data_IF_195919097788
#
_entry.id   IF_195919097788
#
_cell.length_a   1.000
_cell.length_b   1.000
_cell.length_c   1.000
_cell.angle_alpha   90.00
_cell.angle_beta   90.00
_cell.angle_gamma   90.00
#
_symmetry.space_group_name_H-M   'P 1'
#
loop_
_entity.id
_entity.type
_entity.pdbx_description
1 polymer ?
#
# COMPACT_ATOMS: atom_id res chain seq x y z
N UNK A 1 28.96 -32.98 65.01
CA UNK A 1 28.00 -32.43 64.91
C UNK A 1 28.01 -31.65 63.19
N UNK A 2 27.25 -32.67 62.77
CA UNK A 2 26.69 -32.78 61.19
C UNK A 2 25.76 -31.61 61.10
N UNK A 3 26.70 -30.37 60.62
CA UNK A 3 25.64 -29.27 60.03
C UNK A 3 24.68 -28.94 58.82
N UNK A 4 23.65 -29.76 58.95
CA UNK A 4 23.03 -29.79 57.32
C UNK A 4 22.80 -28.15 56.85
N UNK A 5 23.17 -28.37 55.66
CA UNK A 5 23.21 -26.94 54.66
C UNK A 5 21.48 -27.07 54.25
N UNK A 6 20.53 -25.92 54.87
CA UNK A 6 19.57 -25.46 54.36
C UNK A 6 19.33 -25.42 52.82
N UNK A 7 18.26 -26.13 51.93
CA UNK A 7 18.22 -25.55 50.28
C UNK A 7 17.87 -23.71 50.01
N UNK A 8 19.01 -23.33 49.45
CA UNK A 8 18.19 -22.30 48.80
C UNK A 8 16.90 -21.98 47.96
N UNK A 9 16.02 -21.16 48.24
CA UNK A 9 15.04 -21.23 47.62
C UNK A 9 15.06 -20.60 46.27
N UNK A 10 14.42 -21.63 44.84
CA UNK A 10 14.71 -21.51 43.58
C UNK A 10 14.04 -20.09 43.21
N UNK A 11 15.22 -18.99 42.70
CA UNK A 11 14.30 -18.07 42.60
C UNK A 11 14.33 -18.60 40.89
N UNK A 12 12.96 -17.97 40.88
CA UNK A 12 12.61 -17.95 39.05
C UNK A 12 13.71 -17.17 38.76
N UNK A 13 13.42 -17.78 37.25
CA UNK A 13 15.16 -17.04 36.40
C UNK A 13 14.48 -15.92 35.70
N UNK A 14 15.03 -14.59 35.89
CA UNK A 14 14.45 -13.10 35.78
C UNK A 14 14.48 -13.06 34.21
N UNK A 15 13.56 -12.92 33.35
CA UNK A 15 13.24 -13.42 31.75
C UNK A 15 14.22 -12.16 31.42
N UNK A 16 15.13 -12.95 30.67
CA UNK A 16 16.57 -12.05 30.37
C UNK A 16 15.75 -11.07 29.24
N UNK A 17 16.29 -9.82 29.65
CA UNK A 17 15.41 -8.37 28.78
C UNK A 17 15.27 -9.30 27.84
N UNK A 18 14.68 -8.95 26.64
CA UNK A 18 15.01 -8.99 25.47
C UNK A 18 15.61 -8.38 24.56
N UNK A 19 16.99 -8.83 24.47
CA UNK A 19 17.84 -7.42 23.46
C UNK A 19 16.99 -7.36 22.10
N UNK A 20 16.56 -5.94 22.59
CA UNK A 20 15.77 -4.77 21.19
C UNK A 20 17.51 -5.11 20.06
N UNK A 21 16.93 -6.02 19.01
CA UNK A 21 18.25 -5.96 18.49
C UNK A 21 18.19 -4.83 17.16
N UNK A 22 19.13 -4.04 17.57
CA UNK A 22 19.32 -3.05 16.25
C UNK A 22 18.69 -3.56 14.92
N UNK A 23 18.82 -2.61 14.44
CA UNK A 23 18.35 -3.24 12.46
C UNK A 23 19.56 -3.09 12.04
N UNK A 24 19.39 -4.20 11.32
CA UNK A 24 20.48 -5.41 10.56
C UNK A 24 20.90 -4.83 8.92
N UNK A 25 21.36 -4.04 8.84
CA UNK A 25 21.54 -4.01 7.08
C UNK A 25 22.29 -4.64 6.23
N UNK A 26 22.25 -5.44 5.78
CA UNK A 26 22.71 -6.29 4.26
C UNK A 26 22.74 -5.73 3.19
N UNK A 27 24.43 -5.41 2.32
CA UNK A 27 24.37 -5.02 1.47
C UNK A 27 24.16 -6.26 0.04
N UNK A 28 23.80 -5.40 -0.84
CA UNK A 28 23.42 -6.32 -2.01
C UNK A 28 24.59 -7.13 -2.04
N UNK A 29 24.13 -8.35 -2.99
CA UNK A 29 25.13 -9.31 -3.48
C UNK A 29 25.82 -8.31 -5.08
N UNK A 30 26.77 -8.93 -4.90
CA UNK A 30 27.63 -7.87 -5.86
C UNK A 30 27.20 -7.23 -7.12
N UNK A 31 26.85 -6.24 -7.03
CA UNK A 31 26.62 -4.81 -8.27
C UNK A 31 25.23 -4.60 -8.79
N UNK A 32 24.44 -3.86 -8.03
CA UNK A 32 23.53 -3.49 -8.63
C UNK A 32 23.57 -2.66 -9.49
N UNK A 33 22.41 -2.44 -10.83
CA UNK A 33 22.68 -1.80 -11.93
C UNK A 33 22.90 -0.26 -11.91
N UNK A 34 23.63 0.16 -12.35
CA UNK A 34 24.41 1.94 -11.67
C UNK A 34 22.93 2.62 -11.78
N UNK A 35 22.52 3.43 -10.82
CA UNK A 35 21.32 3.99 -10.38
C UNK A 35 20.59 3.54 -9.61
N UNK A 36 20.40 2.29 -9.69
CA UNK A 36 19.36 1.19 -8.49
C UNK A 36 19.50 2.35 -7.60
N UNK A 37 18.17 2.15 -6.81
CA UNK A 37 18.02 2.65 -5.06
C UNK A 37 18.46 1.57 -4.61
N UNK A 38 19.28 1.78 -3.28
CA UNK A 38 19.35 1.20 -2.25
C UNK A 38 17.79 1.00 -1.56
N UNK A 39 17.76 0.13 -0.48
CA UNK A 39 16.41 0.15 0.52
C UNK A 39 16.54 1.28 1.07
N UNK A 40 17.77 1.88 1.71
CA UNK A 40 17.12 3.43 2.20
C UNK A 40 16.56 4.47 1.36
N UNK A 41 16.95 4.36 0.08
CA UNK A 41 16.66 5.42 -1.04
C UNK A 41 15.34 5.21 -1.51
N UNK A 42 14.64 3.45 -1.83
CA UNK A 42 13.68 3.45 -1.71
C UNK A 42 12.54 3.51 -0.71
N UNK A 43 13.18 3.41 0.85
CA UNK A 43 12.07 3.14 1.39
C UNK A 43 11.79 5.41 1.38
N UNK A 44 12.91 6.23 1.45
CA UNK A 44 12.45 7.40 1.54
C UNK A 44 11.71 7.77 0.11
N UNK A 45 11.95 6.72 -0.97
CA UNK A 45 10.74 7.27 -2.49
C UNK A 45 9.52 7.01 -1.68
N UNK A 46 9.45 5.27 -0.99
CA UNK A 46 7.85 4.95 -0.53
C UNK A 46 7.31 6.06 0.57
N UNK A 47 8.00 6.88 1.11
CA UNK A 47 7.61 7.89 2.15
C UNK A 47 6.85 9.16 1.25
N UNK A 48 7.25 9.35 0.30
CA UNK A 48 6.77 10.19 -0.58
C UNK A 48 5.12 10.26 -0.98
N UNK A 49 5.30 8.95 -1.49
CA UNK A 49 4.34 8.77 -1.90
C UNK A 49 2.81 7.82 -1.07
N UNK A 50 3.19 7.50 -0.22
CA UNK A 50 2.36 6.66 1.08
C UNK A 50 1.08 7.85 1.70
N UNK A 51 -0.27 7.22 1.04
CA UNK A 51 -1.45 8.61 1.37
C UNK A 51 -1.98 8.01 3.07
N UNK A 52 -2.40 8.79 4.05
CA UNK A 52 -2.53 9.12 5.17
C UNK A 52 -3.38 8.20 5.43
N UNK A 53 -3.46 7.54 6.99
CA UNK A 53 -4.27 6.32 7.31
C UNK A 53 -5.12 7.66 8.22
N UNK A 54 -6.64 7.30 7.66
CA UNK A 54 -7.36 7.74 8.90
C UNK A 54 -7.85 7.27 9.65
N UNK A 55 -8.18 7.19 11.03
CA UNK A 55 -8.75 6.70 12.30
C UNK A 55 -9.88 6.52 12.40
N UNK A 56 -10.52 5.68 11.67
CA UNK A 56 -12.26 5.67 11.32
C UNK A 56 -12.85 4.32 11.55
N UNK A 57 -11.87 3.14 12.54
CA UNK A 57 -12.02 2.21 12.82
C UNK A 57 -12.64 2.35 14.36
N UNK A 58 -13.44 1.67 14.93
CA UNK A 58 -13.70 1.40 16.65
C UNK A 58 -13.80 0.14 16.90
N UNK A 59 -13.44 -0.08 17.98
CA UNK A 59 -13.44 -0.84 18.91
C UNK A 59 -14.49 -1.04 19.79
N UNK A 60 -15.53 -1.95 19.47
CA UNK A 60 -16.99 -1.34 19.91
C UNK A 60 -17.21 -2.20 21.93
N UNK A 61 -16.66 -2.96 21.63
CA UNK A 61 -16.32 -3.21 23.54
C UNK A 61 -15.46 -2.32 24.13
N UNK A 62 -14.73 -1.68 23.87
CA UNK A 62 -13.79 -0.58 24.69
C UNK A 62 -14.13 0.29 24.31
N UNK A 63 -14.50 0.83 23.37
CA UNK A 63 -15.31 1.95 22.74
C UNK A 63 -13.98 3.25 22.23
N UNK A 64 -13.26 2.80 21.63
CA UNK A 64 -12.24 3.21 21.05
C UNK A 64 -11.67 3.61 19.90
N UNK A 65 -11.59 4.58 19.25
CA UNK A 65 -10.76 4.00 17.64
C UNK A 65 -9.39 3.95 17.09
N UNK A 66 -9.23 3.29 16.19
CA UNK A 66 -7.98 2.66 16.14
C UNK A 66 -7.66 2.94 14.06
N UNK A 67 -6.88 2.64 14.17
CA UNK A 67 -6.18 2.26 12.52
C UNK A 67 -6.12 1.14 12.12
N UNK A 68 -6.60 0.30 11.08
CA UNK A 68 -7.11 -1.26 11.10
C UNK A 68 -5.71 -0.84 9.95
N UNK A 69 -4.85 -2.21 10.39
CA UNK A 69 -4.04 -3.00 9.39
C UNK A 69 -4.47 -3.11 7.60
N UNK A 70 -5.55 -3.33 7.50
CA UNK A 70 -6.14 -3.51 6.22
C UNK A 70 -5.93 -2.23 5.59
N UNK A 71 -5.77 -1.38 5.97
CA UNK A 71 -5.93 0.49 5.61
C UNK A 71 -4.03 0.58 5.24
N UNK A 72 -4.09 0.36 6.02
CA UNK A 72 -2.26 0.69 6.36
C UNK A 72 -1.83 -0.55 5.33
N UNK A 73 -1.99 -1.70 5.02
CA UNK A 73 -1.81 -2.45 4.01
C UNK A 73 -1.85 -1.85 2.27
N UNK A 74 -3.16 -1.75 2.33
CA UNK A 74 -4.06 -0.69 1.00
C UNK A 74 -3.09 0.57 0.68
N UNK A 75 -2.62 1.73 1.96
CA UNK A 75 -2.29 2.79 1.58
C UNK A 75 -0.63 2.03 0.97
N UNK A 76 -0.02 1.44 1.71
CA UNK A 76 1.28 0.99 1.25
C UNK A 76 1.80 0.25 -0.16
N UNK A 77 0.51 -0.48 -0.41
CA UNK A 77 0.66 -1.59 -1.31
C UNK A 77 1.21 -0.84 -3.14
N UNK A 78 0.72 0.66 -3.22
CA UNK A 78 0.82 0.83 -4.05
C UNK A 78 1.88 1.48 -4.25
N UNK A 79 2.59 2.22 -3.18
CA UNK A 79 4.01 2.88 -3.18
C UNK A 79 5.14 1.72 -3.06
N UNK A 80 4.75 0.65 -2.53
CA UNK A 80 5.50 -0.61 -1.89
C UNK A 80 6.19 -1.11 -3.54
N UNK A 81 5.16 -1.10 -4.55
CA UNK A 81 4.83 -1.88 -5.60
C UNK A 81 6.06 -0.91 -6.87
N UNK A 82 5.53 0.20 -6.51
CA UNK A 82 5.86 1.30 -7.67
C UNK A 82 7.96 1.53 -7.54
N UNK A 83 8.75 1.42 -5.97
CA UNK A 83 9.78 1.22 -5.88
C UNK A 83 10.46 0.35 -5.56
N UNK A 84 9.93 -1.20 -5.84
CA UNK A 84 10.48 -2.21 -6.14
C UNK A 84 10.80 -3.02 -4.19
N UNK A 85 10.13 -2.16 -3.45
CA UNK A 85 9.97 -2.54 -1.85
C UNK A 85 9.22 -3.95 -1.53
N UNK A 86 9.58 -5.00 -1.15
CA UNK A 86 9.16 -5.81 -0.62
C UNK A 86 9.91 -6.28 1.11
N UNK A 87 8.48 -6.48 1.95
CA UNK A 87 8.97 -7.50 2.85
C UNK A 87 8.52 -8.64 3.16
N UNK A 88 9.77 -9.65 3.87
CA UNK A 88 9.26 -10.73 4.37
C UNK A 88 9.26 -10.88 5.74
N UNK A 89 8.26 -11.51 6.53
CA UNK A 89 8.34 -11.55 7.95
C UNK A 89 8.64 -12.92 7.97
N UNK A 90 9.25 -12.96 9.38
CA UNK A 90 9.80 -14.75 9.82
C UNK A 90 8.88 -14.22 11.86
N UNK A 91 9.50 -15.08 12.08
CA UNK A 91 8.65 -15.47 14.04
C UNK A 91 9.96 -16.07 14.47
N UNK A 92 10.71 -14.84 15.39
CA UNK A 92 11.93 -14.91 15.72
C UNK A 92 11.88 -15.59 16.99
N UNK A 93 10.90 -14.92 18.01
CA UNK A 93 10.30 -15.87 18.95
C UNK A 93 8.50 -16.08 19.09
N UNK A 94 8.05 -17.21 19.55
CA UNK A 94 6.93 -17.16 19.74
C UNK A 94 6.68 -17.65 21.69
N UNK A 95 6.02 -16.80 22.07
CA UNK A 95 5.60 -17.16 23.75
C UNK A 95 3.64 -17.29 23.61
N UNK A 96 3.32 -18.59 24.19
CA UNK A 96 2.07 -18.53 24.05
C UNK A 96 1.57 -18.67 25.58
N UNK A 97 1.08 -18.81 26.20
CA UNK A 97 0.20 -18.69 27.67
C UNK A 97 -1.48 -18.73 27.78
N UNK A 98 -1.90 -19.57 28.07
CA UNK A 98 -3.37 -19.83 28.92
C UNK A 98 -3.98 -19.39 29.79
N UNK A 99 -4.47 -17.96 29.81
CA UNK A 99 -5.05 -17.11 30.64
C UNK A 99 -6.60 -18.01 31.64
N UNK A 100 -6.61 -18.28 32.10
CA UNK A 100 -7.81 -18.86 32.53
C UNK A 100 -8.08 -20.34 31.47
N UNK A 101 -9.46 -20.85 31.54
CA UNK A 101 -9.99 -21.50 30.87
C UNK A 101 -10.55 -21.38 29.24
N UNK A 102 -10.21 -19.98 28.59
CA UNK A 102 -10.82 -19.70 27.44
C UNK A 102 -9.87 -18.52 26.86
N UNK A 103 -8.68 -18.05 27.57
CA UNK A 103 -7.94 -17.05 26.59
C UNK A 103 -6.79 -17.53 26.38
N UNK A 104 -6.34 -17.51 25.24
CA UNK A 104 -4.70 -17.74 25.02
C UNK A 104 -4.48 -16.35 24.51
N UNK A 105 -3.26 -15.79 25.76
CA UNK A 105 -1.98 -14.88 25.55
C UNK A 105 -1.20 -15.14 24.39
N UNK A 106 -1.03 -14.35 23.16
CA UNK A 106 0.64 -14.51 22.92
C UNK A 106 1.52 -13.42 22.45
N UNK A 107 2.79 -13.38 23.05
CA UNK A 107 3.71 -12.44 22.81
C UNK A 107 4.82 -13.05 21.70
N UNK A 108 4.99 -12.51 20.53
CA UNK A 108 5.98 -12.63 19.25
C UNK A 108 6.70 -11.32 19.15
N UNK A 109 8.43 -12.03 18.75
CA UNK A 109 9.16 -10.96 18.25
C UNK A 109 9.28 -11.45 16.46
N UNK A 110 8.75 -10.24 16.00
CA UNK A 110 8.36 -10.52 14.10
C UNK A 110 9.68 -10.10 13.92
N UNK A 111 10.63 -10.62 13.35
CA UNK A 111 11.53 -9.91 12.35
C UNK A 111 11.44 -10.15 10.89
N UNK A 112 11.44 -8.63 10.25
CA UNK A 112 11.15 -8.35 9.44
C UNK A 112 12.35 -8.16 7.86
N UNK A 113 12.01 -8.78 7.00
CA UNK A 113 13.75 -8.03 6.06
C UNK A 113 12.88 -7.64 5.09
N UNK A 114 13.21 -6.57 4.93
CA UNK A 114 12.95 -5.42 3.67
C UNK A 114 13.60 -5.22 3.06
N UNK A 115 13.79 -5.22 1.77
CA UNK A 115 13.95 -5.73 0.29
C UNK A 115 14.27 -4.47 -0.48
N UNK A 116 15.31 -3.90 -0.68
CA UNK A 116 15.35 -2.95 -1.98
C UNK A 116 15.11 -3.55 -3.36
N UNK A 117 15.21 -2.15 -3.98
CA UNK A 117 15.35 -2.84 -5.85
C UNK A 117 17.07 -3.41 -5.94
N UNK A 118 17.36 -3.10 -5.63
CA UNK A 118 18.97 -3.08 -5.16
C UNK A 118 19.22 -4.73 -5.19
N UNK A 119 18.60 -4.68 -3.83
CA UNK A 119 19.05 -6.28 -3.75
C UNK A 119 19.48 -6.51 -2.54
N UNK A 120 19.43 -5.24 -1.63
CA UNK A 120 19.81 -5.02 -0.63
C UNK A 120 18.55 -5.33 0.35
N UNK A 121 19.13 -5.43 1.56
CA UNK A 121 18.32 -5.68 2.65
C UNK A 121 18.66 -4.57 4.14
N UNK A 122 17.37 -4.67 4.68
CA UNK A 122 17.39 -4.41 6.23
C UNK A 122 16.33 -4.89 6.80
N UNK A 123 17.22 -5.28 8.23
CA UNK A 123 16.12 -6.52 8.66
C UNK A 123 15.73 -5.62 10.09
N UNK A 124 14.59 -5.60 10.85
CA UNK A 124 13.79 -4.85 11.80
C UNK A 124 13.46 -5.89 12.56
N UNK A 125 13.69 -5.68 13.71
CA UNK A 125 12.85 -6.74 14.98
C UNK A 125 11.27 -5.67 15.16
N UNK A 126 10.19 -6.47 15.84
CA UNK A 126 9.11 -5.34 16.25
C UNK A 126 8.38 -6.26 17.35
N UNK A 127 8.23 -6.20 18.01
CA UNK A 127 7.38 -7.10 19.01
C UNK A 127 5.41 -7.10 18.14
N UNK A 128 5.09 -8.08 19.25
CA UNK A 128 3.71 -8.57 19.06
C UNK A 128 3.08 -8.75 19.94
N UNK A 129 2.08 -8.20 20.15
CA UNK A 129 1.13 -9.32 21.59
C UNK A 129 -0.31 -9.11 20.91
N UNK A 130 -0.94 -9.85 21.63
CA UNK A 130 -2.23 -10.23 21.08
C UNK A 130 -2.88 -11.10 22.29
N UNK A 131 -4.13 -10.80 22.63
CA UNK A 131 -4.82 -12.33 23.46
C UNK A 131 -6.01 -12.74 22.90
N UNK A 132 -6.72 -13.62 22.27
CA UNK A 132 -7.63 -14.28 22.02
C UNK A 132 -8.48 -15.13 23.27
N UNK A 133 -9.75 -14.97 22.49
CA UNK A 133 -10.62 -16.17 23.43
C UNK A 133 -11.05 -17.42 22.33
N UNK A 134 -10.31 -17.67 21.19
CA UNK A 134 -10.21 -18.76 20.53
C UNK A 134 -8.84 -19.12 20.38
N UNK A 135 -8.84 -19.30 18.74
CA UNK A 135 -7.60 -19.55 17.93
C UNK A 135 -6.48 -18.68 17.38
N UNK A 136 -6.99 -17.47 17.09
CA UNK A 136 -6.60 -16.35 16.21
C UNK A 136 -5.37 -15.38 16.99
N UNK A 137 -5.01 -15.72 18.56
CA UNK A 137 -3.93 -15.07 19.01
C UNK A 137 -2.79 -14.61 18.25
N UNK A 138 -1.93 -15.40 17.77
CA UNK A 138 -1.19 -15.75 16.65
C UNK A 138 -1.28 -14.76 15.52
N UNK A 139 -2.44 -15.10 15.26
CA UNK A 139 -2.34 -14.30 14.19
C UNK A 139 -2.42 -12.36 14.12
N UNK A 140 -3.27 -12.41 15.53
CA UNK A 140 -3.35 -10.83 15.57
C UNK A 140 -1.85 -10.26 16.14
N UNK A 141 -0.94 -11.02 17.04
CA UNK A 141 -0.05 -10.50 17.36
C UNK A 141 0.95 -10.30 16.29
N UNK A 142 0.49 -10.70 14.74
CA UNK A 142 1.44 -10.89 13.63
C UNK A 142 1.10 -9.19 13.29
N UNK A 143 -0.30 -9.34 12.69
CA UNK A 143 -0.96 -8.45 12.69
C UNK A 143 -0.47 -6.77 13.43
N UNK A 144 -0.44 -7.10 14.85
CA UNK A 144 -0.31 -5.98 15.39
C UNK A 144 1.30 -5.24 14.80
N UNK A 145 2.27 -6.56 15.04
CA UNK A 145 3.62 -5.82 14.85
C UNK A 145 3.73 -5.78 13.39
N UNK A 146 2.93 -5.98 12.28
CA UNK A 146 3.41 -5.74 11.09
C UNK A 146 2.84 -4.09 10.98
N UNK A 147 1.72 -3.87 11.63
CA UNK A 147 1.32 -2.51 11.37
C UNK A 147 2.19 -1.43 12.29
N UNK A 148 2.82 -1.69 13.24
CA UNK A 148 4.08 -1.27 13.77
C UNK A 148 4.87 -0.97 12.94
N UNK A 149 5.46 -1.91 12.32
CA UNK A 149 6.65 -2.04 11.86
C UNK A 149 6.22 -0.75 10.03
N UNK A 150 5.03 -1.11 9.84
CA UNK A 150 4.64 -0.05 9.02
C UNK A 150 4.51 1.67 9.10
N UNK A 151 4.05 1.83 10.51
CA UNK A 151 3.92 3.17 10.77
C UNK A 151 5.57 3.83 10.98
N UNK A 152 6.40 2.92 11.53
CA UNK A 152 7.72 3.38 12.46
C UNK A 152 8.80 3.23 10.96
N UNK A 153 8.55 2.37 9.81
CA UNK A 153 9.33 2.59 8.97
C UNK A 153 9.78 3.82 7.79
N UNK A 154 7.84 3.62 7.89
CA UNK A 154 7.52 4.59 6.39
C UNK A 154 7.02 5.49 7.31
N UNK A 155 7.08 6.20 8.22
CA UNK A 155 6.17 7.25 9.06
C UNK A 155 4.74 7.63 8.72
N UNK A 156 4.06 6.42 8.49
CA UNK A 156 2.78 6.98 7.47
C UNK A 156 2.23 8.10 8.28
N UNK A 157 1.68 9.46 7.45
CA UNK A 157 0.84 10.21 8.17
C UNK A 157 -0.49 9.45 8.41
N UNK A 158 -0.29 10.41 9.77
CA UNK A 158 -2.16 10.23 10.38
C UNK A 158 -2.50 11.30 9.90
N UNK A 159 -3.87 11.42 9.33
CA UNK A 159 -4.74 12.44 9.12
C UNK A 159 -4.83 13.48 10.21
N UNK A 160 -4.18 14.70 10.10
CA UNK A 160 -4.67 16.03 11.21
C UNK A 160 -5.33 15.77 11.83
N UNK A 161 -6.85 15.63 11.50
CA UNK A 161 -7.71 15.81 11.80
C UNK A 161 -8.06 14.55 12.80
N UNK A 162 -7.49 13.90 13.47
CA UNK A 162 -7.52 12.92 14.41
C UNK A 162 -7.01 13.62 15.40
N UNK A 163 -7.07 14.55 16.12
CA UNK A 163 -6.81 15.16 17.41
C UNK A 163 -6.77 14.03 18.68
N UNK A 164 -7.59 12.99 18.40
CA UNK A 164 -7.95 11.56 19.77
C UNK A 164 -6.34 10.93 19.71
N UNK A 165 -5.58 11.32 20.28
CA UNK A 165 -4.10 11.17 21.06
C UNK A 165 -4.50 10.13 21.86
N UNK A 166 -4.24 8.79 21.92
CA UNK A 166 -4.61 7.78 23.05
C UNK A 166 -3.86 7.93 24.28
N UNK A 167 -2.63 8.78 24.07
CA UNK A 167 -2.28 9.64 25.10
C UNK A 167 -2.91 11.08 25.98
N UNK A 168 -3.37 11.65 25.31
CA UNK A 168 -4.75 12.34 26.22
C UNK A 168 -5.21 11.71 27.28
N UNK A 169 -5.37 10.36 26.99
CA UNK A 169 -6.55 10.44 28.23
C UNK A 169 -5.61 8.87 28.31
N UNK A 170 -4.21 8.93 29.36
CA UNK A 170 -3.66 7.62 30.15
C UNK A 170 -4.86 6.96 31.02
N UNK A 171 -5.03 5.29 30.99
CA UNK A 171 -5.70 4.97 31.78
C UNK A 171 -5.40 5.25 33.23
N UNK A 172 -6.34 5.71 33.67
CA UNK A 172 -5.88 5.98 35.74
C UNK A 172 -6.65 4.97 35.53
N UNK A 173 -5.81 4.18 36.83
CA UNK A 173 -6.25 2.91 37.47
C UNK A 173 -8.07 2.99 38.19
N UNK A 174 -8.56 2.07 37.02
CA UNK A 174 -9.92 2.08 37.61
C UNK A 174 -10.70 1.97 38.93
N UNK A 175 -11.90 3.28 38.79
CA UNK A 175 -11.99 3.69 40.60
C UNK A 175 -12.42 2.20 40.94
N UNK A 176 -12.63 2.06 42.39
CA UNK A 176 -13.25 1.12 43.09
C UNK A 176 -14.91 0.58 42.60
N UNK A 177 -15.45 1.81 42.24
CA UNK A 177 -16.37 1.41 41.85
C UNK A 177 -16.37 1.09 40.01
N UNK A 178 -15.59 1.33 39.15
CA UNK A 178 -15.77 0.97 37.78
C UNK A 178 -15.13 -0.90 38.28
N UNK A 179 -14.37 -0.99 39.43
CA UNK A 179 -13.92 -2.08 39.17
C UNK A 179 -15.10 -3.13 39.90
N UNK A 180 -16.11 -2.49 41.07
CA UNK A 180 -17.39 -3.38 41.22
C UNK A 180 -17.85 -3.17 40.29
N UNK A 181 -18.38 -2.44 39.20
CA UNK A 181 -19.26 -2.66 38.26
C UNK A 181 -19.16 -3.80 37.10
N UNK A 182 -17.73 -3.96 37.08
CA UNK A 182 -17.01 -4.80 36.09
C UNK A 182 -17.66 -5.92 36.50
N UNK A 183 -16.97 -6.60 38.00
CA UNK A 183 -17.46 -7.73 39.08
C UNK A 183 -19.48 -8.05 38.70
N UNK A 184 -19.94 -7.14 38.73
CA UNK A 184 -21.14 -7.25 38.87
C UNK A 184 -21.46 -7.73 37.66
N UNK A 185 -21.15 -7.17 36.28
CA UNK A 185 -21.07 -7.76 35.17
C UNK A 185 -20.95 -9.06 34.63
N UNK A 186 -19.76 -9.46 35.39
CA UNK A 186 -19.29 -10.41 34.80
C UNK A 186 -20.08 -11.89 36.18
N UNK A 187 -20.83 -12.19 36.88
CA UNK A 187 -21.50 -12.51 37.69
C UNK A 187 -22.33 -13.82 36.57
N UNK A 188 -22.20 -15.05 36.60
CA UNK A 188 -23.40 -15.08 35.71
C UNK A 188 -24.40 -15.27 35.92
N UNK A 189 -25.66 -14.86 35.37
CA UNK A 189 -27.03 -15.33 35.89
C UNK A 189 -27.11 -16.74 35.33
N UNK A 190 -27.43 -17.24 36.04
CA UNK A 190 -27.66 -19.11 35.63
C UNK A 190 -29.26 -19.03 35.14
N UNK A 191 -28.96 -19.71 34.01
CA UNK A 191 -29.76 -20.94 33.72
C UNK A 191 -29.40 -21.47 32.50
N UNK A 192 -29.98 -23.05 32.22
CA UNK A 192 -29.97 -23.78 31.04
C UNK A 192 -28.74 -24.12 29.79
N UNK A 193 -27.96 -24.78 29.83
CA UNK A 193 -27.35 -25.48 29.18
C UNK A 193 -28.09 -26.08 27.89
N UNK A 194 -28.15 -25.97 26.60
CA UNK A 194 -28.31 -26.57 25.40
C UNK A 194 -27.32 -26.84 24.88
N UNK A 195 -26.59 -28.00 24.01
CA UNK A 195 -25.75 -28.54 23.46
C UNK A 195 -26.08 -27.60 22.14
N UNK A 196 -25.44 -26.49 22.19
CA UNK A 196 -25.21 -26.34 20.57
C UNK A 196 -23.93 -26.82 20.10
N UNK A 197 -24.24 -27.71 18.78
CA UNK A 197 -23.55 -28.44 18.19
C UNK A 197 -22.14 -27.09 17.54
N UNK A 198 -21.16 -27.63 17.30
CA UNK A 198 -20.07 -26.37 16.65
C UNK A 198 -20.54 -26.35 15.40
N UNK A 199 -21.07 -25.05 15.44
CA UNK A 199 -21.08 -24.70 14.23
C UNK A 199 -20.09 -23.62 14.21
N UNK A 200 -18.96 -23.21 13.21
CA UNK A 200 -18.66 -21.50 13.25
C UNK A 200 -18.33 -20.67 14.34
N UNK A 201 -16.85 -20.19 14.10
CA UNK A 201 -16.04 -19.27 15.14
C UNK A 201 -16.80 -18.10 14.54
N UNK A 202 -17.74 -17.22 16.01
CA UNK A 202 -18.12 -16.18 15.33
C UNK A 202 -16.26 -15.14 14.96
N UNK A 203 -16.63 -14.46 14.09
CA UNK A 203 -15.82 -13.28 14.21
C UNK A 203 -15.26 -12.25 15.05
N UNK A 204 -13.62 -12.43 15.12
CA UNK A 204 -13.38 -11.84 16.70
C UNK A 204 -13.09 -10.46 15.97
N UNK A 205 -13.03 -9.25 16.90
CA UNK A 205 -13.37 -8.26 16.73
C UNK A 205 -12.36 -6.90 15.40
N UNK A 206 -11.59 -8.11 14.54
CA UNK A 206 -11.11 -8.05 13.84
C UNK A 206 -11.20 -8.23 12.31
N UNK A 207 -12.19 -9.50 12.56
CA UNK A 207 -12.46 -10.36 11.21
C UNK A 207 -14.02 -9.53 11.18
N UNK A 208 -14.28 -8.64 10.26
CA UNK A 208 -15.72 -8.36 9.81
C UNK A 208 -16.48 -9.72 9.17
N UNK A 209 -17.61 -9.76 9.82
CA UNK A 209 -18.64 -10.66 8.92
C UNK A 209 -18.56 -9.84 7.72
N UNK A 210 -18.74 -10.69 6.24
CA UNK A 210 -18.85 -9.82 4.95
C UNK A 210 -20.45 -9.60 5.57
N UNK A 211 -20.94 -8.38 5.59
CA UNK A 211 -21.57 -7.73 5.49
C UNK A 211 -21.61 -6.75 4.51
N UNK A 212 -22.29 -7.03 3.44
CA UNK A 212 -22.41 -6.37 2.22
C UNK A 212 -22.86 -4.84 1.78
N UNK A 213 -21.71 -4.42 2.80
CA UNK A 213 -21.51 -2.83 2.27
C UNK A 213 -20.80 -2.78 0.91
N UNK A 214 -21.58 -2.41 0.39
CA UNK A 214 -20.78 -1.64 -0.85
C UNK A 214 -20.14 -0.31 0.00
N UNK A 215 -18.99 -0.49 0.35
CA UNK A 215 -18.11 0.35 0.66
C UNK A 215 -17.77 1.81 -0.42
N UNK A 216 -17.77 2.91 -0.32
CA UNK A 216 -18.03 3.89 -1.83
C UNK A 216 -16.40 3.67 -1.55
N UNK A 217 -16.18 2.78 -3.15
CA UNK A 217 -15.07 2.96 -3.66
C UNK A 217 -14.03 3.98 -3.57
N UNK A 218 -12.93 4.18 -2.81
CA UNK A 218 -12.35 5.35 -2.52
C UNK A 218 -11.73 5.53 -4.09
N UNK A 219 -12.46 7.00 -4.38
CA UNK A 219 -12.61 7.40 -5.74
C UNK A 219 -11.08 7.61 -6.04
N UNK A 220 -10.37 7.16 -7.11
CA UNK A 220 -9.15 7.29 -7.23
C UNK A 220 -9.29 7.71 -8.46
N UNK A 221 -9.18 9.46 -8.00
CA UNK A 221 -9.41 10.76 -8.43
C UNK A 221 -8.29 11.09 -9.64
N UNK A 222 -7.54 10.73 -9.63
CA UNK A 222 -6.07 10.46 -10.92
C UNK A 222 -7.03 9.47 -11.76
N UNK A 223 -7.59 8.85 -11.81
CA UNK A 223 -7.94 7.72 -12.60
C UNK A 223 -9.45 8.02 -13.37
N UNK A 224 -9.74 8.58 -12.46
CA UNK A 224 -11.24 9.53 -12.97
C UNK A 224 -10.70 10.39 -13.86
N UNK A 225 -9.97 11.30 -13.43
CA UNK A 225 -9.66 13.03 -14.31
C UNK A 225 -8.80 12.45 -15.49
N UNK A 226 -8.14 11.06 -15.38
CA UNK A 226 -7.80 10.54 -16.51
C UNK A 226 -9.32 9.81 -17.69
N UNK A 227 -10.40 9.71 -17.23
CA UNK A 227 -11.41 9.27 -17.67
C UNK A 227 -11.87 10.26 -17.96
N UNK A 228 -11.97 11.33 -17.77
CA UNK A 228 -12.69 13.04 -17.82
C UNK A 228 -12.67 13.72 -18.92
N UNK A 229 -13.30 13.80 -19.90
CA UNK A 229 -13.41 14.31 -21.42
C UNK A 229 -14.36 15.80 -21.42
N UNK A 230 -14.38 16.27 -20.03
CA UNK A 230 -15.03 18.07 -20.33
C UNK A 230 -14.36 18.87 -19.19
N UNK A 231 -13.87 19.71 -19.35
CA UNK A 231 -13.47 20.52 -18.26
C UNK A 231 -14.41 20.63 -17.02
N UNK A 232 -16.16 20.84 -16.90
CA UNK A 232 -17.06 20.39 -15.84
C UNK A 232 -16.26 19.51 -15.11
N UNK A 233 -16.51 18.21 -15.79
CA UNK A 233 -16.18 16.70 -15.18
C UNK A 233 -14.60 17.16 -14.22
N UNK A 234 -13.76 17.67 -14.61
CA UNK A 234 -12.35 18.01 -14.05
C UNK A 234 -12.60 18.72 -12.97
N UNK A 235 -13.57 19.91 -13.08
CA UNK A 235 -13.87 20.77 -11.92
C UNK A 235 -14.78 19.82 -10.78
N UNK A 236 -15.60 19.00 -11.07
CA UNK A 236 -16.50 18.60 -10.34
C UNK A 236 -15.35 17.24 -8.93
N UNK A 237 -14.02 16.61 -10.24
CA UNK A 237 -13.57 15.98 -9.58
C UNK A 237 -12.42 16.23 -8.68
N UNK A 238 -12.08 17.59 -8.80
CA UNK A 238 -11.14 18.48 -8.04
C UNK A 238 -11.67 18.92 -6.92
N UNK A 239 -12.60 19.52 -6.90
CA UNK A 239 -13.42 20.15 -6.04
C UNK A 239 -13.46 18.54 -4.86
N UNK A 240 -14.21 17.78 -5.61
CA UNK A 240 -14.55 16.62 -4.47
C UNK A 240 -13.00 15.49 -4.19
N UNK A 241 -12.11 15.86 -5.07
CA UNK A 241 -10.52 15.53 -4.25
C UNK A 241 -10.45 16.41 -2.77
N UNK A 242 -10.69 18.03 -3.03
CA UNK A 242 -10.54 18.86 -2.33
C UNK A 242 -11.27 18.51 -0.59
N UNK A 243 -12.69 18.26 -0.79
CA UNK A 243 -13.25 18.05 -0.04
C UNK A 243 -12.62 16.52 0.98
N UNK A 244 -12.37 15.62 0.01
CA UNK A 244 -11.84 14.53 0.52
C UNK A 244 -10.71 14.73 1.08
N UNK A 245 -9.72 16.07 1.27
CA UNK A 245 -8.85 16.15 1.77
C UNK A 245 -7.73 16.13 0.88
N UNK A 246 -7.19 15.85 -0.02
CA UNK A 246 -6.29 15.75 -1.14
C UNK A 246 -5.24 17.00 -0.64
N UNK A 247 -3.91 16.80 -0.65
CA UNK A 247 -2.55 17.53 -0.38
C UNK A 247 -2.23 18.38 -1.37
N UNK A 248 -1.98 19.16 -1.79
CA UNK A 248 -1.65 20.38 -2.75
C UNK A 248 -0.95 19.91 -3.51
N UNK A 249 0.26 19.30 -3.38
CA UNK A 249 0.55 18.30 -4.95
C UNK A 249 -0.04 17.41 -5.46
N UNK A 250 -0.77 16.48 -4.88
CA UNK A 250 -1.99 15.95 -5.06
C UNK A 250 -3.20 16.69 -6.20
N UNK A 251 -3.64 17.68 -5.70
CA UNK A 251 -4.33 18.36 -6.79
C UNK A 251 -3.43 19.45 -7.55
N UNK A 252 -2.14 19.85 -7.72
CA UNK A 252 -1.35 19.92 -8.89
C UNK A 252 -0.96 18.62 -9.92
N UNK A 253 -1.44 17.85 -9.86
CA UNK A 253 -1.14 16.56 -10.40
C UNK A 253 -2.33 16.28 -10.94
N UNK A 254 -3.13 16.64 -10.26
CA UNK A 254 -5.25 16.65 -11.44
C UNK A 254 -5.21 17.83 -12.37
N UNK A 255 -4.60 18.94 -11.75
CA UNK A 255 -4.42 19.97 -12.49
C UNK A 255 -3.42 19.55 -13.60
N UNK A 256 -2.44 19.24 -13.66
CA UNK A 256 -1.25 18.71 -14.86
C UNK A 256 -1.84 17.78 -15.97
N UNK A 257 -3.12 17.07 -15.10
CA UNK A 257 -3.74 16.04 -16.71
C UNK A 257 -4.74 16.56 -16.88
N UNK A 258 -5.58 17.86 -16.54
CA UNK A 258 -6.31 18.62 -17.09
C UNK A 258 -5.75 19.58 -17.71
N UNK A 259 -4.44 20.29 -17.39
CA UNK A 259 -3.42 21.04 -18.56
C UNK A 259 -3.45 19.96 -20.06
N UNK A 260 -2.96 19.10 -19.50
CA UNK A 260 -2.53 17.84 -21.40
C UNK A 260 -3.46 17.26 -22.07
N UNK A 261 -4.67 17.48 -21.09
CA UNK A 261 -5.69 16.84 -21.71
C UNK A 261 -6.56 17.97 -22.88
N UNK A 262 -6.29 19.49 -21.96
CA UNK A 262 -7.06 20.89 -22.62
C UNK A 262 -6.41 20.96 -24.03
N UNK A 263 -4.80 20.48 -23.86
CA UNK A 263 -3.74 20.99 -25.08
C UNK A 263 -4.18 20.07 -26.24
N UNK A 264 -4.50 18.64 -25.68
CA UNK A 264 -5.04 17.72 -26.65
C UNK A 264 -6.22 17.70 -27.29
N UNK A 265 -7.29 18.47 -26.79
CA UNK A 265 -8.10 18.95 -27.32
C UNK A 265 -8.36 20.11 -28.25
N UNK A 266 -7.36 21.45 -27.86
CA UNK A 266 -7.11 22.39 -28.58
C UNK A 266 -6.66 22.01 -30.28
N UNK A 267 -5.46 20.99 -29.85
CA UNK A 267 -4.84 20.26 -31.10
C UNK A 267 -5.69 19.59 -31.95
N UNK A 268 -6.97 19.02 -31.65
CA UNK A 268 -8.09 18.56 -32.67
C UNK A 268 -8.80 19.30 -33.12
N UNK A 269 -8.97 20.59 -32.24
CA UNK A 269 -10.30 21.77 -33.12
C UNK A 269 -9.66 22.43 -34.32
N UNK A 270 -8.39 22.69 -34.73
CA UNK A 270 -7.78 23.54 -35.26
C UNK A 270 -7.95 22.68 -36.77
N UNK A 271 -7.98 21.22 -36.99
CA UNK A 271 -8.27 20.85 -38.36
C UNK A 271 -9.72 20.62 -38.82
N UNK A 272 -10.48 21.29 -38.44
CA UNK A 272 -11.24 21.44 -39.25
C UNK A 272 -12.66 22.69 -38.95
N UNK A 273 -11.83 24.12 -39.76
CA UNK A 273 -12.26 24.96 -40.58
C UNK A 273 -11.75 25.94 -41.37
N UNK A 274 -11.79 25.93 -42.78
CA UNK A 274 -12.02 27.10 -43.47
C UNK A 274 -10.58 28.14 -43.41
N UNK A 275 -10.11 27.46 -45.14
CA UNK A 275 -9.29 28.94 -45.92
C UNK A 275 -10.07 30.15 -46.19
N UNK A 276 -9.97 31.54 -46.88
CA UNK A 276 -8.78 32.22 -46.81
C UNK A 276 -8.63 33.82 -46.33
N UNK A 277 -8.21 34.59 -46.88
CA UNK A 277 -6.61 34.80 -47.47
C UNK A 277 -5.00 35.83 -46.63
N UNK A 278 -4.35 35.29 -47.08
CA UNK A 278 -3.17 36.49 -47.50
C UNK A 278 -2.85 37.63 -46.72
N UNK A 279 -1.77 37.56 -45.99
CA UNK A 279 -0.38 38.82 -46.14
C UNK A 279 0.25 38.86 -44.67
N UNK A 280 1.07 38.91 -44.68
CA UNK A 280 1.92 39.61 -43.45
C UNK A 280 2.89 38.86 -42.74
N UNK A 281 3.84 38.31 -42.78
CA UNK A 281 5.23 38.08 -42.28
C UNK A 281 4.87 38.46 -40.44
N UNK A 282 5.50 37.24 -39.69
CA UNK A 282 6.68 36.83 -38.50
C UNK A 282 6.92 36.06 -38.09
N UNK A 283 7.88 35.51 -38.12
CA UNK A 283 8.18 33.73 -37.44
C UNK A 283 8.57 34.23 -36.24
N UNK A 284 8.04 32.88 -35.39
CA UNK A 284 9.28 32.68 -34.28
C UNK A 284 9.93 31.13 -34.26
N UNK A 285 10.61 31.19 -33.46
CA UNK A 285 12.05 29.97 -33.84
C UNK A 285 11.80 28.68 -33.90
N UNK A 286 12.57 27.87 -34.56
CA UNK A 286 12.47 26.35 -34.96
C UNK A 286 12.85 25.60 -33.93
N UNK A 287 12.24 24.86 -33.12
CA UNK A 287 11.74 23.90 -32.35
C UNK A 287 12.55 22.90 -32.84
N UNK A 288 13.81 22.25 -32.13
CA UNK A 288 14.31 21.45 -32.76
C UNK A 288 14.17 20.15 -33.12
N UNK A 289 15.24 19.62 -34.65
CA UNK A 289 14.27 18.31 -34.46
C UNK A 289 14.76 17.44 -33.53
N UNK A 290 13.63 16.65 -33.40
CA UNK A 290 13.76 14.87 -33.05
C UNK A 290 14.61 14.55 -33.77
N UNK A 291 15.38 13.69 -32.86
CA UNK A 291 16.22 12.88 -33.97
C UNK A 291 15.83 11.36 -34.12
N UNK A 292 16.14 10.90 -34.81
CA UNK A 292 15.67 9.45 -35.39
C UNK A 292 15.43 8.64 -34.83
N UNK A 293 15.99 8.76 -33.88
CA UNK A 293 16.57 7.61 -32.76
C UNK A 293 15.18 7.21 -31.65
N UNK A 294 15.00 9.00 -31.38
CA UNK A 294 13.57 9.36 -30.42
C UNK A 294 12.24 9.48 -30.90
N UNK A 295 12.35 9.40 -32.41
CA UNK A 295 10.52 8.74 -32.63
C UNK A 295 10.75 7.21 -32.89
N UNK A 296 11.66 6.39 -33.09
CA UNK A 296 11.48 4.93 -33.31
C UNK A 296 11.57 4.91 -32.34
N UNK A 297 12.01 5.10 -30.73
CA UNK A 297 11.70 4.43 -29.70
C UNK A 297 10.85 5.30 -28.87
N UNK A 298 9.93 6.09 -29.50
CA UNK A 298 8.00 6.34 -29.16
C UNK A 298 7.70 5.85 -29.78
N UNK A 299 8.10 5.15 -31.30
CA UNK A 299 7.01 4.59 -32.31
C UNK A 299 6.93 2.79 -31.70
N UNK A 300 8.53 2.52 -31.45
CA UNK A 300 7.94 1.05 -30.73
C UNK A 300 7.62 0.61 -29.19
N UNK A 301 7.14 1.92 -28.33
CA UNK A 301 6.51 1.85 -27.15
C UNK A 301 5.27 1.81 -27.53
N UNK A 302 4.71 2.33 -28.85
CA UNK A 302 3.35 3.02 -28.94
C UNK A 302 2.73 1.33 -30.05
N UNK A 303 3.81 0.77 -29.87
CA UNK A 303 3.54 -0.86 -31.49
C UNK A 303 3.21 -1.84 -29.72
N UNK A 304 4.42 -1.47 -28.94
CA UNK A 304 3.91 -2.64 -27.73
C UNK A 304 2.82 -2.60 -27.05
N UNK A 305 2.65 -1.10 -26.24
CA UNK A 305 0.90 -1.09 -25.71
C UNK A 305 -0.35 -1.71 -26.89
N UNK A 306 -0.17 -1.07 -28.10
CA UNK A 306 -1.30 -1.83 -29.24
C UNK A 306 -1.46 -2.90 -29.04
N UNK A 307 -0.51 -3.87 -29.06
CA UNK A 307 0.09 -5.34 -29.28
C UNK A 307 -0.73 -5.71 -28.24
N UNK A 308 -0.37 -4.97 -26.60
CA UNK A 308 -1.17 -5.62 -25.48
C UNK A 308 -2.29 -5.61 -25.06
N UNK A 309 -3.10 -3.98 -25.97
CA UNK A 309 -4.12 -4.29 -25.68
C UNK A 309 -5.16 -4.95 -26.62
N UNK A 310 -4.52 -5.39 -27.77
CA UNK A 310 -4.96 -6.69 -28.86
C UNK A 310 -4.72 -8.14 -28.40
N UNK A 311 -3.96 -8.60 -27.22
CA UNK A 311 -3.38 -9.81 -26.67
C UNK A 311 -2.56 -10.61 -27.18
N UNK A 312 -1.78 -9.87 -28.45
CA UNK A 312 -1.37 -10.53 -29.46
C UNK A 312 0.87 -10.55 -28.45
N UNK A 313 0.62 -12.07 -28.28
CA UNK A 313 1.97 -12.47 -27.50
C UNK A 313 2.61 -12.76 -28.57
N UNK A 314 2.91 -12.63 -29.98
CA UNK A 314 3.68 -12.91 -31.38
C UNK A 314 4.26 -11.64 -31.78
N UNK A 315 3.69 -10.80 -31.34
CA UNK A 315 4.80 -9.39 -31.82
C UNK A 315 5.85 -9.34 -32.69
N UNK A 316 6.79 -10.00 -31.70
CA UNK A 316 8.11 -9.68 -32.10
C UNK A 316 8.46 -10.66 -33.67
N UNK A 317 7.79 -11.82 -33.64
CA UNK A 317 7.52 -12.92 -35.09
C UNK A 317 6.62 -12.06 -36.15
N UNK A 318 5.77 -11.81 -35.56
CA UNK A 318 4.70 -11.37 -36.79
C UNK A 318 5.30 -9.87 -37.17
N UNK A 319 5.77 -8.78 -36.60
CA UNK A 319 7.03 -7.89 -36.91
C UNK A 319 7.46 -8.40 -38.03
N UNK A 320 8.79 -9.30 -37.57
CA UNK A 320 9.75 -9.58 -38.05
C UNK A 320 9.50 -10.55 -39.82
N UNK A 321 8.21 -11.23 -39.28
CA UNK A 321 7.71 -11.83 -40.62
C UNK A 321 6.82 -11.16 -41.82
N UNK A 322 6.92 -9.72 -41.05
CA UNK A 322 6.25 -8.83 -42.18
C UNK A 322 7.31 -7.61 -42.88
N UNK A 323 7.94 -7.37 -41.78
CA UNK A 323 9.02 -6.61 -42.15
C UNK A 323 10.52 -7.04 -42.60
N UNK A 324 10.94 -8.35 -42.27
CA UNK A 324 12.00 -9.19 -42.55
C UNK A 324 13.17 -8.49 -41.38
N UNK A 325 12.61 -8.15 -40.37
CA UNK A 325 14.32 -7.45 -39.53
C UNK A 325 13.13 -6.98 -38.15
N UNK A 326 14.24 -7.45 -37.05
CA UNK A 326 13.27 -7.14 -35.87
C UNK A 326 12.85 -5.60 -35.25
N UNK A 327 11.81 -5.45 -34.49
CA UNK A 327 11.58 -4.22 -33.95
C UNK A 327 12.18 -3.02 -33.82
N UNK A 328 13.53 -3.65 -33.47
CA UNK A 328 14.73 -2.77 -32.60
C UNK A 328 15.68 -2.75 -34.03
N UNK A 329 15.60 -2.58 -35.12
CA UNK A 329 15.94 -2.34 -35.91
C UNK A 329 15.22 -1.80 -37.01
N UNK A 330 13.58 -1.53 -36.17
CA UNK A 330 12.88 -0.72 -37.19
C UNK A 330 12.57 0.79 -37.26
N UNK A 331 12.67 1.59 -38.61
CA UNK A 331 12.42 2.80 -38.29
C UNK A 331 10.93 3.45 -37.77
N UNK A 332 10.94 4.43 -37.49
CA UNK A 332 9.11 4.93 -36.67
C UNK A 332 8.13 4.61 -37.76
N UNK A 333 8.26 5.01 -39.15
CA UNK A 333 7.09 4.77 -40.15
C UNK A 333 6.74 3.43 -39.88
N UNK A 334 7.95 2.35 -40.07
CA UNK A 334 7.38 0.77 -40.26
C UNK A 334 6.39 0.72 -38.80
N UNK A 335 6.96 0.87 -37.80
CA UNK A 335 6.71 0.46 -36.03
C UNK A 335 4.82 1.16 -36.16
N UNK A 336 5.05 2.63 -36.83
CA UNK A 336 3.36 2.87 -36.69
C UNK A 336 2.43 2.31 -38.05
N UNK A 337 2.81 2.52 -38.72
CA UNK A 337 2.40 1.31 -39.79
C UNK A 337 2.10 -0.25 -39.72
N UNK A 338 2.77 -0.69 -38.71
CA UNK A 338 2.47 -2.11 -37.97
C UNK A 338 1.42 -2.02 -37.22
N UNK A 339 1.37 -0.86 -36.15
CA UNK A 339 0.88 -0.44 -35.31
C UNK A 339 -0.97 -0.41 -35.91
N UNK A 340 -0.66 0.71 -36.51
CA UNK A 340 -2.40 0.82 -37.49
C UNK A 340 -2.68 -0.66 -37.86
N UNK A 341 -2.28 -1.54 -38.36
CA UNK A 341 -2.74 -3.28 -38.85
C UNK A 341 -3.50 -3.81 -37.62
N UNK A 342 -2.34 -3.53 -36.55
CA UNK A 342 -2.94 -4.57 -35.23
C UNK A 342 -4.29 -3.28 -34.81
N UNK A 343 -4.53 -2.40 -34.61
CA UNK A 343 -5.62 -1.54 -34.32
C UNK A 343 -6.72 -1.58 -35.16
N UNK A 344 -6.12 -1.56 -36.38
CA UNK A 344 -7.16 -1.94 -37.33
C UNK A 344 -8.34 -3.60 -37.67
N UNK A 345 -7.04 -4.21 -36.78
CA UNK A 345 -8.06 -5.81 -36.89
C UNK A 345 -7.27 -6.51 -37.96
N UNK A 346 -6.35 -6.13 -38.88
CA UNK A 346 -5.63 -6.94 -39.93
C UNK A 346 -4.47 -7.94 -39.63
N UNK A 347 -4.35 -8.08 -38.24
CA UNK A 347 -3.18 -9.08 -38.12
C UNK A 347 -3.76 -10.50 -38.08
N UNK A 348 -4.40 -11.11 -38.67
CA UNK A 348 -4.37 -12.83 -38.92
C UNK A 348 -3.69 -13.78 -39.75
#
# INVERSE_FOLDING_TARGET
MTVTALPLPNLPAVPTAAAVAAPIYQPAPVGPAEGTPNVFGAIAAVMRDVMPVAKDKENTQQRYKFRGIDDVMSAMAGPLRAHGVFILPTIAAHHAERRGEKMTHVTITMRYHVYGPAGDCLTAEVPGEASDFADKATNKAQSAALKYLLFTLFMIPVDGRSVDDGDRDHPVEPTPEHRAERQQRQQPRGQRQQPRRSNRAEPGPWEQPQQNQQQPQRTDYLAHAERANSPEQFDKIRAAAVQAGAPADYLAQLDAVAARKRGAAQGQQQGQQQAPPQQGEQAPPPSVPQSPEVAAAEAENALRLAASRANLPTLDADFERVHGLPIAQAGAQQLDAFRAMIENGGAR
#
